data_IF_101059345878
#
_entry.id   IF_101059345878
#
_cell.length_a   1.000
_cell.length_b   1.000
_cell.length_c   1.000
_cell.angle_alpha   90.00
_cell.angle_beta   90.00
_cell.angle_gamma   90.00
#
_symmetry.space_group_name_H-M   'P 1'
#
loop_
_entity.id
_entity.type
_entity.pdbx_description
1 polymer ?
#
# COMPACT_ATOMS: atom_id res chain seq x y z
N UNK A 1 10.77 -3.27 -2.87
CA UNK A 1 11.44 -4.48 -3.92
C UNK A 1 10.31 -5.77 -2.95
N UNK A 2 9.66 -6.36 -3.12
CA UNK A 2 8.55 -6.98 -2.66
C UNK A 2 7.99 -6.39 -1.63
N UNK A 3 7.98 -7.08 -0.45
CA UNK A 3 7.14 -6.43 0.58
C UNK A 3 7.81 -5.45 1.61
N UNK A 4 9.25 -5.11 1.41
CA UNK A 4 9.80 -4.16 1.98
C UNK A 4 10.35 -3.16 1.13
N UNK A 5 10.95 -2.32 1.97
CA UNK A 5 11.89 -1.22 1.17
C UNK A 5 13.20 -1.81 1.27
N UNK A 6 14.53 -1.15 0.50
CA UNK A 6 15.64 -1.69 -0.17
C UNK A 6 16.63 -1.65 1.37
N UNK A 7 16.41 -1.04 1.84
CA UNK A 7 17.31 -0.07 3.20
C UNK A 7 16.40 -1.40 4.39
N UNK A 8 15.26 -2.08 4.34
CA UNK A 8 15.41 -3.14 5.66
C UNK A 8 15.97 -4.73 4.80
N UNK A 9 16.19 -4.90 3.33
CA UNK A 9 16.74 -5.73 3.04
C UNK A 9 18.35 -6.05 3.34
N UNK A 10 18.91 -4.39 2.76
CA UNK A 10 20.28 -4.35 3.35
C UNK A 10 20.56 -4.73 5.02
N UNK A 11 19.74 -4.09 6.18
CA UNK A 11 19.63 -4.34 7.66
C UNK A 11 19.78 -5.51 7.85
N UNK A 12 18.44 -6.62 7.26
CA UNK A 12 18.48 -7.86 7.53
C UNK A 12 19.37 -8.38 7.21
N UNK A 13 19.95 -8.35 6.42
CA UNK A 13 21.63 -8.75 5.48
C UNK A 13 22.42 -9.06 6.84
N UNK A 14 22.29 -8.40 7.86
CA UNK A 14 23.47 -8.38 8.68
C UNK A 14 23.30 -8.55 10.10
N UNK A 15 23.69 -10.25 10.25
CA UNK A 15 23.21 -11.04 11.58
C UNK A 15 24.16 -10.67 12.63
N UNK A 16 24.21 -10.10 13.54
CA UNK A 16 24.47 -10.40 15.27
C UNK A 16 25.55 -8.77 15.34
N UNK A 17 24.96 -7.92 14.51
CA UNK A 17 25.44 -6.22 14.58
C UNK A 17 25.15 -5.71 15.86
N UNK A 18 25.79 -5.05 16.31
CA UNK A 18 25.03 -4.46 17.42
C UNK A 18 24.77 -3.29 17.19
N UNK A 19 25.32 -2.29 16.46
CA UNK A 19 24.20 -0.98 15.81
C UNK A 19 25.07 -0.69 14.31
N UNK A 20 24.01 -0.30 13.58
CA UNK A 20 23.82 -0.17 12.11
C UNK A 20 23.73 1.43 12.21
N UNK A 21 24.49 2.37 11.77
CA UNK A 21 24.06 3.63 11.40
C UNK A 21 23.90 3.93 10.31
N UNK A 22 22.67 4.59 10.15
CA UNK A 22 22.37 5.42 8.74
C UNK A 22 22.51 6.34 8.01
N UNK A 23 23.60 6.73 7.42
CA UNK A 23 23.68 8.45 7.24
C UNK A 23 22.64 8.91 6.14
N UNK A 24 22.01 9.75 7.07
CA UNK A 24 20.88 10.24 6.28
C UNK A 24 21.40 11.92 5.62
N UNK A 25 20.78 11.62 3.96
CA UNK A 25 21.17 12.71 3.60
C UNK A 25 19.53 13.27 2.86
N UNK A 26 19.54 13.26 1.46
CA UNK A 26 18.16 13.86 1.15
C UNK A 26 17.18 12.74 1.98
N UNK A 27 15.58 13.47 1.48
CA UNK A 27 14.53 12.71 2.64
C UNK A 27 14.96 11.89 4.12
N UNK A 28 15.70 12.56 4.77
CA UNK A 28 16.13 12.25 5.78
C UNK A 28 14.56 11.92 6.42
N UNK A 29 13.79 12.48 7.06
CA UNK A 29 12.60 12.16 7.83
C UNK A 29 11.38 11.27 7.36
N UNK A 30 11.73 11.10 6.08
CA UNK A 30 11.12 9.95 5.35
C UNK A 30 11.62 8.61 5.47
N UNK A 31 13.05 8.90 5.59
CA UNK A 31 13.79 7.12 6.40
C UNK A 31 13.41 6.81 7.12
N UNK A 32 13.47 7.90 8.39
CA UNK A 32 13.62 8.36 9.93
C UNK A 32 12.10 7.27 10.46
N UNK A 33 10.93 8.24 9.66
CA UNK A 33 9.63 7.53 9.62
C UNK A 33 9.50 5.88 9.52
N UNK A 34 9.79 5.59 8.33
CA UNK A 34 9.88 4.23 8.23
C UNK A 34 11.06 3.35 8.99
N UNK A 35 11.92 3.57 9.06
CA UNK A 35 12.38 3.01 10.10
C UNK A 35 12.09 2.73 11.56
N UNK A 36 11.09 3.86 12.20
CA UNK A 36 10.30 3.68 13.30
C UNK A 36 9.07 2.80 13.09
N UNK A 37 8.79 2.72 12.10
CA UNK A 37 7.57 1.97 11.77
C UNK A 37 8.31 0.63 11.81
N UNK A 38 9.33 0.42 11.68
CA UNK A 38 9.51 -1.64 11.47
C UNK A 38 10.36 -1.86 12.77
N UNK A 39 10.03 -0.94 13.75
CA UNK A 39 11.02 -1.12 15.01
C UNK A 39 12.64 -2.04 14.99
N UNK A 40 13.23 -1.32 14.34
CA UNK A 40 14.33 -2.03 14.13
C UNK A 40 14.83 -1.38 15.81
N UNK A 41 15.65 -2.66 16.88
CA UNK A 41 16.31 -2.03 18.06
C UNK A 41 17.66 -1.41 17.82
N UNK A 42 18.43 -1.83 16.57
CA UNK A 42 19.80 -1.43 16.68
C UNK A 42 19.89 -0.63 15.81
N UNK A 43 18.93 0.65 15.27
CA UNK A 43 19.53 1.78 14.19
C UNK A 43 19.91 3.17 14.81
N UNK A 44 20.66 3.57 14.76
CA UNK A 44 21.31 4.94 14.57
C UNK A 44 21.44 5.56 13.64
N UNK A 45 20.74 7.31 13.81
CA UNK A 45 21.39 7.89 12.77
C UNK A 45 22.08 8.92 12.95
N UNK A 46 22.75 9.19 11.16
CA UNK A 46 23.63 10.29 11.23
C UNK A 46 23.61 11.40 10.26
N UNK A 47 22.85 12.55 10.81
CA UNK A 47 23.07 13.56 9.70
C UNK A 47 24.07 14.15 8.97
N UNK A 48 24.09 14.19 8.06
CA UNK A 48 25.23 14.25 6.80
C UNK A 48 24.49 15.73 6.25
N UNK A 49 25.46 16.76 6.48
CA UNK A 49 25.55 18.37 5.32
C UNK A 49 26.71 18.23 4.44
N UNK A 50 25.85 18.57 3.28
CA UNK A 50 26.19 18.15 2.03
C UNK A 50 26.70 16.63 1.29
N UNK A 51 25.81 16.24 1.59
CA UNK A 51 25.59 14.79 1.18
C UNK A 51 25.46 14.24 -0.14
N UNK A 52 25.47 15.34 -1.24
CA UNK A 52 25.53 15.40 -2.48
C UNK A 52 26.71 16.05 -3.05
N UNK A 53 27.80 15.92 -2.13
CA UNK A 53 29.46 16.48 -2.36
C UNK A 53 29.68 15.63 -3.14
N UNK A 54 30.11 14.50 -2.35
CA UNK A 54 30.96 13.10 -2.46
C UNK A 54 30.28 12.17 -1.25
N UNK A 55 30.49 11.07 -1.60
CA UNK A 55 30.54 9.85 -0.34
C UNK A 55 31.75 10.59 0.39
N UNK A 56 32.81 10.28 0.00
CA UNK A 56 34.06 10.88 0.78
C UNK A 56 33.64 11.82 1.66
N UNK A 57 32.83 12.90 1.24
CA UNK A 57 32.43 14.16 2.15
C UNK A 57 31.84 13.85 3.39
N UNK A 58 30.92 12.71 2.90
CA UNK A 58 29.72 12.19 3.79
C UNK A 58 30.79 11.35 5.00
N UNK A 59 31.48 10.60 4.25
CA UNK A 59 32.49 9.91 5.72
C UNK A 59 32.72 11.04 6.42
N UNK A 60 33.45 11.73 6.17
CA UNK A 60 34.02 12.74 7.51
C UNK A 60 33.40 13.37 7.98
N UNK A 61 32.08 13.21 8.11
CA UNK A 61 31.24 13.87 8.98
C UNK A 61 30.55 12.71 10.01
N UNK A 62 31.14 11.44 10.09
CA UNK A 62 30.85 10.47 10.79
C UNK A 62 31.72 10.74 12.05
N UNK A 63 31.08 10.74 13.23
CA UNK A 63 31.53 10.44 14.84
C UNK A 63 32.57 9.73 14.73
N UNK A 64 33.62 10.30 15.32
CA UNK A 64 35.08 9.37 15.17
C UNK A 64 34.72 8.49 16.24
N UNK A 65 33.90 8.22 17.19
CA UNK A 65 33.59 7.16 18.01
C UNK A 65 32.88 5.70 17.25
N UNK A 66 32.61 6.17 16.24
CA UNK A 66 31.47 5.42 15.07
C UNK A 66 33.33 3.84 14.30
N UNK A 67 34.27 4.56 14.38
CA UNK A 67 35.56 3.76 14.10
C UNK A 67 36.42 2.99 15.34
N UNK A 68 35.61 3.59 16.46
CA UNK A 68 36.13 2.85 17.60
C UNK A 68 36.47 1.23 17.39
N UNK A 69 35.85 0.59 16.68
CA UNK A 69 35.28 -0.72 16.05
C UNK A 69 35.62 -1.30 14.92
N UNK A 70 35.77 -2.31 14.88
CA UNK A 70 35.55 -3.07 13.30
C UNK A 70 33.95 -2.43 12.59
N UNK A 71 34.12 -2.12 11.62
CA UNK A 71 32.71 -2.15 10.48
C UNK A 71 32.63 -2.59 9.80
N UNK A 72 31.32 -2.94 9.15
CA UNK A 72 31.35 -3.15 7.61
C UNK A 72 30.47 -1.65 7.22
N UNK A 73 30.35 -1.83 5.89
CA UNK A 73 30.37 -0.51 4.97
C UNK A 73 29.30 -1.31 4.22
N UNK A 74 27.97 -0.60 3.92
CA UNK A 74 27.12 -1.10 2.73
C UNK A 74 26.98 0.36 2.01
N UNK A 75 26.73 0.39 0.79
CA UNK A 75 25.77 1.31 -0.29
C UNK A 75 24.79 0.84 0.18
N UNK A 76 23.77 2.36 -0.30
CA UNK A 76 22.75 2.18 -0.24
C UNK A 76 21.53 1.24 -0.84
N UNK A 77 22.07 1.17 -1.88
CA UNK A 77 21.50 0.95 -2.95
C UNK A 77 21.49 -0.07 -3.89
N UNK A 78 22.21 -1.49 -2.94
CA UNK A 78 22.30 -2.64 -3.31
C UNK A 78 22.73 -3.35 -1.83
N UNK A 79 22.27 -5.01 -2.24
CA UNK A 79 22.45 -5.60 -0.99
C UNK A 79 22.52 -7.28 -1.38
N UNK A 80 23.06 -7.61 -0.12
CA UNK A 80 22.95 -9.65 -0.69
C UNK A 80 22.42 -10.08 0.20
N UNK A 81 21.07 -11.28 0.59
CA UNK A 81 20.53 -11.56 1.47
C UNK A 81 21.14 -12.30 2.75
N UNK A 82 22.51 -12.39 2.50
CA UNK A 82 23.59 -12.26 3.57
C UNK A 82 24.75 -12.03 3.89
N UNK A 83 25.41 -11.26 4.15
CA UNK A 83 26.42 -10.40 4.16
C UNK A 83 27.57 -11.77 5.56
N UNK A 84 28.86 -12.15 4.69
CA UNK A 84 29.25 -13.16 5.38
C UNK A 84 30.20 -12.35 6.54
N UNK A 85 30.25 -13.17 7.74
CA UNK A 85 30.96 -12.84 8.47
C UNK A 85 32.71 -12.90 8.25
N UNK A 86 33.37 -11.96 8.56
CA UNK A 86 34.71 -11.92 8.08
C UNK A 86 35.34 -11.31 9.47
N UNK A 87 36.96 -10.87 9.68
CA UNK A 87 37.46 -10.94 10.66
C UNK A 87 38.34 -9.79 10.28
N UNK A 88 38.77 -9.86 8.95
CA UNK A 88 39.87 -9.21 8.03
C UNK A 88 39.19 -8.17 7.57
N UNK A 89 40.17 -7.16 6.77
CA UNK A 89 39.83 -6.10 5.89
C UNK A 89 39.60 -6.90 4.49
N UNK A 90 37.89 -6.49 4.40
CA UNK A 90 37.22 -7.30 3.22
C UNK A 90 36.85 -6.30 2.59
N UNK A 91 37.23 -6.57 1.35
CA UNK A 91 35.83 -6.70 -0.26
C UNK A 91 35.94 -7.45 -0.70
N UNK A 92 34.24 -6.76 -0.80
CA UNK A 92 32.76 -8.06 -1.42
C UNK A 92 32.93 -7.97 -2.63
N UNK A 93 32.71 -8.79 -4.05
CA UNK A 93 33.30 -8.69 -5.01
C UNK A 93 31.82 -10.04 -5.24
N UNK A 94 31.33 -9.55 -7.05
CA UNK A 94 30.07 -10.34 -7.29
C UNK A 94 30.30 -10.48 -8.58
N UNK A 95 30.25 -11.69 -9.54
CA UNK A 95 30.47 -12.04 -10.91
C UNK A 95 28.97 -11.52 -11.47
N UNK A 96 28.32 -11.21 -11.92
CA UNK A 96 27.17 -10.90 -12.73
C UNK A 96 27.28 -11.16 -14.55
N UNK A 97 26.55 -12.07 -15.10
CA UNK A 97 26.85 -12.26 -16.65
C UNK A 97 26.04 -11.36 -17.57
N UNK A 98 25.57 -10.29 -17.01
CA UNK A 98 24.67 -8.85 -17.31
C UNK A 98 26.01 -7.80 -16.71
N UNK A 99 27.04 -7.96 -16.52
CA UNK A 99 28.11 -6.83 -16.48
C UNK A 99 27.60 -5.41 -17.05
N UNK A 100 27.42 -5.12 -18.10
CA UNK A 100 27.06 -4.50 -19.01
C UNK A 100 25.90 -3.40 -18.17
N UNK A 101 25.43 -3.85 -17.09
CA UNK A 101 24.33 -3.22 -16.15
C UNK A 101 24.76 -2.38 -15.14
N UNK A 102 25.99 -2.85 -14.93
CA UNK A 102 26.77 -1.86 -14.13
C UNK A 102 28.56 -1.21 -14.18
N UNK A 103 28.25 -1.22 -15.74
CA UNK A 103 29.42 -0.31 -15.78
C UNK A 103 30.07 1.07 -15.18
N UNK A 104 29.38 1.58 -14.23
CA UNK A 104 29.81 2.48 -13.29
C UNK A 104 30.39 1.59 -12.06
N UNK A 105 30.36 0.56 -11.84
CA UNK A 105 30.93 -0.35 -10.42
C UNK A 105 32.49 -1.02 -10.75
N UNK A 106 33.45 -0.28 -10.14
CA UNK A 106 35.07 -0.49 -9.99
C UNK A 106 35.51 -1.84 -10.50
N UNK A 107 35.57 -2.13 -11.51
CA UNK A 107 36.38 -3.35 -11.89
C UNK A 107 37.42 -4.35 -10.57
N UNK A 108 37.32 -5.25 -10.41
CA UNK A 108 38.40 -5.68 -9.14
C UNK A 108 38.80 -6.89 -10.26
N UNK A 109 38.36 -7.08 -11.09
CA UNK A 109 38.61 -8.39 -11.75
C UNK A 109 38.24 -8.12 -13.36
N UNK A 110 38.67 -8.88 -14.10
CA UNK A 110 37.89 -8.97 -15.77
C UNK A 110 36.08 -9.62 -16.00
N UNK A 111 36.23 -10.26 -14.58
CA UNK A 111 34.88 -11.35 -14.72
C UNK A 111 34.49 -10.88 -13.42
N UNK A 112 34.44 -10.08 -12.81
CA UNK A 112 33.80 -9.31 -11.43
C UNK A 112 34.29 -8.12 -10.87
N UNK A 113 33.55 -7.45 -10.14
CA UNK A 113 33.41 -6.15 -9.84
C UNK A 113 33.20 -5.78 -8.54
N UNK A 114 33.47 -4.83 -7.66
CA UNK A 114 33.34 -4.49 -6.40
C UNK A 114 31.66 -4.57 -5.76
N UNK A 115 30.75 -5.10 -4.96
CA UNK A 115 29.53 -5.29 -4.72
C UNK A 115 28.87 -3.96 -4.15
N UNK A 116 29.41 -3.11 -3.49
CA UNK A 116 29.49 -1.82 -2.46
C UNK A 116 29.52 -2.05 -1.25
N UNK A 117 29.68 -3.38 -1.06
CA UNK A 117 29.99 -4.16 0.44
C UNK A 117 31.30 -4.25 1.33
N UNK A 118 31.89 -3.71 1.95
CA UNK A 118 32.91 -3.97 3.01
C UNK A 118 33.38 -4.37 4.05
N UNK A 119 34.22 -4.76 4.65
CA UNK A 119 34.52 -4.86 6.45
C UNK A 119 35.82 -4.05 6.72
N UNK A 120 35.93 -3.38 7.60
CA UNK A 120 36.81 -2.64 7.88
C UNK A 120 37.23 -3.13 9.40
N UNK A 121 38.17 -3.88 9.51
CA UNK A 121 38.99 -4.36 10.39
C UNK A 121 39.97 -2.80 11.45
N UNK A 122 40.70 -2.50 10.56
CA UNK A 122 41.50 -1.22 11.04
C UNK A 122 40.45 -0.02 10.91
N UNK A 123 39.73 -0.14 11.74
CA UNK A 123 39.03 1.07 11.98
C UNK A 123 39.31 2.03 12.06
N UNK A 124 40.18 2.73 12.96
CA UNK A 124 41.26 4.19 13.25
C UNK A 124 42.23 4.13 11.98
N UNK A 125 42.89 2.80 11.01
CA UNK A 125 43.66 3.45 10.12
C UNK A 125 42.63 4.10 9.39
N UNK A 126 41.50 3.41 8.56
CA UNK A 126 40.41 4.08 8.04
C UNK A 126 40.07 5.36 8.15
N UNK A 127 39.80 5.58 9.12
CA UNK A 127 39.81 7.20 10.11
C UNK A 127 40.56 7.95 9.83
N UNK A 128 42.24 7.51 9.78
CA UNK A 128 43.28 8.87 9.59
C UNK A 128 43.44 9.01 8.57
N UNK A 129 43.46 7.72 7.55
CA UNK A 129 43.24 8.07 6.04
C UNK A 129 42.65 8.94 5.38
N UNK A 130 41.05 8.40 5.87
CA UNK A 130 40.05 9.43 5.39
C UNK A 130 40.11 10.86 5.87
N UNK A 131 40.69 11.11 6.60
CA UNK A 131 40.60 12.91 7.34
C UNK A 131 42.05 13.25 7.10
N UNK A 132 42.84 12.79 6.56
CA UNK A 132 44.55 13.33 5.86
C UNK A 132 44.58 13.26 4.08
N UNK A 133 43.55 12.67 3.88
CA UNK A 133 43.24 12.98 2.54
C UNK A 133 42.51 13.87 1.89
N UNK A 134 43.17 14.60 0.97
CA UNK A 134 42.87 15.82 0.12
C UNK A 134 41.90 15.94 -0.53
N UNK A 135 41.99 14.03 -1.21
CA UNK A 135 40.99 13.99 -2.92
C UNK A 135 39.25 13.30 -2.27
N UNK A 136 39.01 14.21 -4.08
CA UNK A 136 37.58 13.42 -3.41
C UNK A 136 37.77 11.87 -4.03
N UNK A 137 37.68 10.88 -3.27
CA UNK A 137 37.72 9.55 -3.55
C UNK A 137 36.75 8.68 -3.62
N UNK A 138 36.32 7.41 -4.09
CA UNK A 138 35.49 6.40 -3.49
C UNK A 138 35.90 5.39 -2.47
N UNK A 139 35.04 5.00 -1.49
CA UNK A 139 35.35 3.94 -0.79
C UNK A 139 36.51 2.98 -1.03
N UNK A 140 36.50 2.37 -2.36
CA UNK A 140 37.54 1.62 -2.67
C UNK A 140 38.95 2.00 -2.66
N UNK A 141 39.10 3.38 -3.14
CA UNK A 141 40.39 3.93 -3.16
C UNK A 141 41.09 3.65 -1.68
N UNK A 142 40.05 3.97 -0.43
CA UNK A 142 41.00 3.97 0.47
C UNK A 142 41.26 2.13 0.32
N UNK A 143 40.80 1.22 0.45
CA UNK A 143 41.28 -0.06 0.56
C UNK A 143 42.92 -0.45 -0.05
N UNK A 144 43.08 0.77 -0.87
CA UNK A 144 44.24 0.36 -1.65
C UNK A 144 45.22 1.35 -0.61
N UNK A 145 45.29 2.01 0.69
CA UNK A 145 46.38 2.11 1.45
C UNK A 145 46.44 1.24 2.22
N UNK A 146 45.84 0.18 2.19
CA UNK A 146 46.04 -1.14 3.40
C UNK A 146 46.93 -1.76 2.73
N UNK A 147 48.15 -2.56 3.59
CA UNK A 147 48.81 -3.86 2.99
C UNK A 147 48.10 -4.91 2.76
N UNK A 148 46.86 -5.27 3.46
CA UNK A 148 46.32 -6.73 3.10
C UNK A 148 44.64 -6.57 2.99
N UNK A 149 44.27 -6.50 2.14
CA UNK A 149 42.64 -6.57 1.62
C UNK A 149 41.95 -7.97 1.33
N UNK A 150 41.12 -8.83 1.92
CA UNK A 150 40.89 -9.51 1.06
C UNK A 150 39.94 -9.48 0.15
N UNK A 151 39.70 -10.72 -0.72
CA UNK A 151 38.43 -10.50 -1.70
C UNK A 151 37.34 -11.62 -1.72
N UNK A 152 36.17 -11.71 -1.20
CA UNK A 152 35.38 -12.71 -0.93
C UNK A 152 34.36 -12.42 -1.80
N UNK A 153 34.04 -13.60 -2.58
CA UNK A 153 33.21 -13.74 -3.98
C UNK A 153 31.55 -13.38 -3.16
N UNK A 154 30.60 -13.00 -3.61
CA UNK A 154 29.09 -13.32 -2.73
C UNK A 154 28.37 -13.96 -4.09
N UNK A 155 27.49 -14.98 -3.70
CA UNK A 155 26.70 -16.01 -4.27
C UNK A 155 25.63 -15.29 -4.94
N UNK A 156 25.08 -14.01 -4.14
CA UNK A 156 23.73 -13.55 -4.59
C UNK A 156 24.24 -11.85 -4.01
N UNK A 157 23.49 -11.44 -5.01
CA UNK A 157 24.20 -9.70 -5.07
C UNK A 157 22.95 -8.97 -6.11
N UNK A 158 22.09 -8.00 -5.36
CA UNK A 158 21.04 -7.01 -6.07
C UNK A 158 21.66 -5.70 -6.18
N UNK A 159 21.39 -4.99 -7.47
CA UNK A 159 21.36 -3.47 -7.47
C UNK A 159 20.19 -3.25 -7.61
N UNK A 160 19.88 -1.55 -7.50
CA UNK A 160 18.33 -0.77 -7.32
C UNK A 160 19.49 0.53 -8.06
N UNK A 161 20.14 0.91 -8.34
CA UNK A 161 20.99 2.45 -8.36
C UNK A 161 20.87 2.87 -9.89
N UNK A 162 20.50 1.97 -10.06
CA UNK A 162 19.72 2.22 -12.25
C UNK A 162 18.04 1.71 -12.40
N UNK A 163 17.44 1.91 -13.27
CA UNK A 163 16.19 1.83 -13.60
C UNK A 163 16.11 0.61 -14.11
N UNK A 164 17.19 0.06 -14.86
CA UNK A 164 17.20 -1.29 -15.34
C UNK A 164 17.15 -2.58 -14.07
N UNK A 165 18.48 -2.32 -13.58
CA UNK A 165 18.54 -2.83 -12.23
C UNK A 165 17.67 -2.76 -11.41
N UNK A 166 16.88 -1.95 -10.95
CA UNK A 166 15.87 -1.80 -10.09
C UNK A 166 14.41 -2.54 -10.70
N UNK A 167 14.36 -2.81 -12.04
CA UNK A 167 13.11 -3.21 -12.74
C UNK A 167 13.20 -4.53 -12.65
N UNK A 168 14.42 -4.98 -12.82
CA UNK A 168 15.18 -6.70 -12.95
C UNK A 168 14.49 -7.28 -11.11
N UNK A 169 15.39 -6.25 -10.33
CA UNK A 169 15.07 -6.85 -8.69
C UNK A 169 13.58 -6.78 -8.47
N UNK A 170 12.68 -5.77 -8.88
CA UNK A 170 11.48 -6.05 -8.61
C UNK A 170 10.67 -7.20 -9.47
N UNK A 171 11.33 -7.39 -10.82
CA UNK A 171 10.56 -8.45 -11.13
C UNK A 171 11.16 -10.23 -10.37
N UNK A 172 12.28 -10.24 -9.90
CA UNK A 172 12.87 -11.34 -9.27
C UNK A 172 12.21 -11.34 -7.81
N UNK A 173 11.92 -10.05 -6.81
CA UNK A 173 11.12 -10.42 -5.80
C UNK A 173 10.06 -10.23 -6.01
N UNK A 174 9.28 -10.73 -6.34
CA UNK A 174 7.79 -11.09 -5.96
C UNK A 174 6.57 -10.55 -4.58
N UNK A 175 5.84 -9.39 -4.35
CA UNK A 175 5.48 -9.75 -2.93
C UNK A 175 4.63 -10.84 -3.01
N UNK A 176 4.82 -11.09 -1.46
CA UNK A 176 3.65 -12.33 -1.19
C UNK A 176 2.39 -11.64 -0.63
N UNK A 177 2.43 -10.80 -0.72
CA UNK A 177 0.95 -10.36 -0.64
C UNK A 177 0.53 -9.94 -1.74
N UNK A 178 -0.54 -9.36 -1.55
CA UNK A 178 -1.65 -8.67 -3.00
C UNK A 178 -1.67 -7.07 -2.59
N UNK A 179 0.04 -6.81 -2.32
CA UNK A 179 -0.68 -4.76 -2.47
C UNK A 179 -0.84 -4.35 -3.42
N UNK A 180 -1.73 -3.47 -3.37
CA UNK A 180 -2.71 -2.25 -4.40
C UNK A 180 -2.10 -1.35 -4.27
N UNK A 181 -1.40 -1.31 -5.40
CA UNK A 181 -0.22 0.33 -5.74
C UNK A 181 -1.39 1.56 -5.17
N UNK A 182 -1.44 2.40 -4.39
CA UNK A 182 -2.00 3.29 -4.21
C UNK A 182 -1.32 5.02 -4.80
N UNK A 183 -1.55 5.62 -5.59
CA UNK A 183 -0.73 7.08 -5.86
C UNK A 183 -0.59 8.01 -4.73
N UNK A 184 -1.23 7.88 -3.38
CA UNK A 184 -0.26 8.48 -2.72
C UNK A 184 -0.23 7.87 -0.90
N UNK A 185 0.37 6.87 -1.11
CA UNK A 185 0.37 6.05 -0.36
C UNK A 185 1.79 4.55 -0.68
N UNK A 186 2.10 4.16 -0.01
CA UNK A 186 3.04 3.17 0.15
C UNK A 186 3.09 2.12 1.06
N UNK A 187 3.02 0.81 0.93
CA UNK A 187 2.74 -0.29 1.64
C UNK A 187 4.13 -1.05 1.68
N UNK A 188 4.11 -1.19 3.26
CA UNK A 188 5.56 -1.95 3.38
C UNK A 188 4.95 -3.13 4.45
N UNK A 189 5.21 -4.33 4.23
CA UNK A 189 5.47 -5.68 5.36
C UNK A 189 6.81 -5.80 5.65
N UNK A 190 7.25 -5.85 7.10
CA UNK A 190 8.47 -5.81 7.81
C UNK A 190 8.14 -6.16 9.11
N UNK A 191 8.81 -7.19 9.54
CA UNK A 191 9.02 -7.32 11.24
C UNK A 191 7.83 -7.54 12.16
N UNK A 192 6.70 -8.29 11.08
CA UNK A 192 5.45 -9.07 11.09
C UNK A 192 4.49 -7.50 11.54
N UNK A 193 4.49 -6.42 10.66
CA UNK A 193 4.21 -5.02 10.97
C UNK A 193 3.26 -4.38 9.29
N UNK A 194 2.44 -4.36 9.31
CA UNK A 194 1.91 -3.29 8.03
C UNK A 194 2.52 -1.67 8.01
N UNK A 195 3.52 -1.49 7.43
CA UNK A 195 3.82 -0.13 7.39
C UNK A 195 2.80 0.81 5.88
N UNK A 196 1.82 1.75 6.34
CA UNK A 196 1.82 2.82 5.37
C UNK A 196 2.36 4.04 5.23
N UNK A 197 2.89 4.48 4.45
CA UNK A 197 3.51 6.07 4.59
C UNK A 197 2.40 6.88 3.33
N UNK A 198 2.41 8.23 4.00
CA UNK A 198 1.85 8.61 3.24
C UNK A 198 2.16 9.54 3.00
N UNK A 199 2.01 10.39 1.59
CA UNK A 199 2.58 11.62 0.96
C UNK A 199 1.87 12.74 1.71
N UNK A 200 0.78 13.02 2.13
CA UNK A 200 0.58 14.05 2.75
C UNK A 200 0.24 13.63 4.95
N UNK A 201 0.13 14.36 5.85
CA UNK A 201 0.10 14.22 7.21
C UNK A 201 -1.32 13.21 6.91
N UNK A 202 -1.05 12.71 8.36
CA UNK A 202 -2.58 11.35 8.54
C UNK A 202 -3.08 11.44 10.36
N UNK A 203 -2.50 12.48 10.56
CA UNK A 203 -2.67 12.71 12.36
C UNK A 203 -4.39 12.81 12.34
N UNK A 204 -5.49 13.54 11.13
CA UNK A 204 -7.08 12.82 11.58
C UNK A 204 -7.16 11.46 11.34
N UNK A 205 -6.73 10.69 10.39
CA UNK A 205 -6.65 9.67 10.13
C UNK A 205 -6.46 8.78 11.13
N UNK A 206 -5.19 9.03 11.74
CA UNK A 206 -5.04 8.70 13.26
C UNK A 206 -5.89 8.35 14.34
N UNK A 207 -6.30 9.70 14.55
CA UNK A 207 -6.98 10.23 15.52
C UNK A 207 -8.89 9.02 15.21
N UNK A 208 -9.18 8.67 14.00
CA UNK A 208 -10.19 8.29 13.29
C UNK A 208 -9.84 7.03 13.82
N UNK A 209 -8.70 6.33 13.40
CA UNK A 209 -8.31 4.70 13.85
C UNK A 209 -8.54 4.45 15.18
N UNK A 210 -7.99 5.18 16.33
CA UNK A 210 -7.90 5.16 18.02
C UNK A 210 -9.36 5.72 18.18
N UNK A 211 -10.14 6.59 17.79
CA UNK A 211 -11.59 6.46 18.00
C UNK A 211 -13.06 5.51 18.03
N UNK A 212 -12.66 4.71 16.55
CA UNK A 212 -13.54 4.06 16.32
C UNK A 212 -13.38 2.69 16.73
N UNK A 213 -14.64 2.46 17.82
CA UNK A 213 -14.93 1.46 18.79
C UNK A 213 -15.76 0.47 17.75
N UNK A 214 -16.04 0.83 16.98
CA UNK A 214 -17.36 0.53 16.04
C UNK A 214 -16.79 -0.61 14.99
N UNK A 215 -15.69 0.05 14.72
CA UNK A 215 -14.87 -0.67 12.99
C UNK A 215 -13.39 -1.30 14.04
N UNK A 216 -12.89 -1.61 14.85
CA UNK A 216 -11.90 -1.82 15.58
C UNK A 216 -10.67 -2.04 14.40
N UNK A 217 -10.08 -1.50 14.24
CA UNK A 217 -8.49 -1.65 13.50
C UNK A 217 -7.57 -2.52 14.38
N UNK A 218 -6.47 -3.11 13.47
CA UNK A 218 -5.56 -3.82 14.16
C UNK A 218 -4.79 -2.78 15.40
N UNK A 219 -3.97 -3.65 16.18
CA UNK A 219 -3.26 -2.95 17.44
C UNK A 219 -2.61 -4.08 17.67
N UNK A 220 -1.63 -3.00 18.49
CA UNK A 220 -1.23 -1.91 18.31
C UNK A 220 -1.01 -1.03 17.34
N UNK A 221 -1.33 0.56 17.16
CA UNK A 221 -1.58 1.47 16.12
C UNK A 221 -0.26 2.10 16.57
N UNK A 222 0.51 2.71 16.02
CA UNK A 222 1.48 3.15 15.93
C UNK A 222 1.69 4.30 14.78
N UNK A 223 1.71 5.63 15.50
CA UNK A 223 1.65 7.24 14.59
C UNK A 223 2.89 7.75 14.07
N UNK A 224 3.48 8.02 13.18
CA UNK A 224 4.37 9.06 12.80
C UNK A 224 3.52 10.53 11.35
N UNK A 225 3.94 11.64 11.65
CA UNK A 225 3.37 12.82 10.82
C UNK A 225 3.21 12.14 9.63
N UNK A 226 3.96 11.10 8.81
CA UNK A 226 3.43 10.69 7.42
C UNK A 226 2.79 9.21 7.37
N UNK A 227 2.75 8.50 8.41
CA UNK A 227 2.86 7.20 8.47
C UNK A 227 1.85 6.68 9.46
N UNK A 228 1.43 5.04 9.21
CA UNK A 228 0.96 4.01 9.94
C UNK A 228 1.30 2.88 10.40
N UNK A 229 1.70 2.26 11.22
CA UNK A 229 1.47 0.95 11.20
C UNK A 229 1.12 0.15 12.80
N UNK A 230 0.85 -0.93 12.46
CA UNK A 230 0.00 -1.94 13.09
C UNK A 230 0.43 -3.70 12.61
N UNK A 231 0.15 -4.50 13.85
CA UNK A 231 0.74 -6.22 13.59
C UNK A 231 -0.34 -6.37 12.69
N UNK A 232 0.51 -7.24 11.95
CA UNK A 232 -0.24 -7.96 11.19
C UNK A 232 -1.13 -9.36 10.97
N UNK A 233 -2.34 -9.17 11.08
CA UNK A 233 -3.41 -9.76 11.53
C UNK A 233 -3.47 -11.10 10.29
N UNK A 234 -2.76 -12.17 10.96
CA UNK A 234 -3.03 -13.18 9.99
C UNK A 234 -4.87 -13.60 10.29
N UNK A 235 -5.51 -13.98 9.35
CA UNK A 235 -6.97 -14.34 9.46
C UNK A 235 -8.03 -14.39 7.94
N UNK A 236 -9.11 -14.66 7.78
CA UNK A 236 -9.84 -14.64 6.89
C UNK A 236 -10.36 -13.55 6.09
N UNK A 237 -10.24 -13.68 5.74
CA UNK A 237 -10.47 -12.39 4.47
C UNK A 237 -11.45 -13.15 3.55
N UNK A 238 -12.46 -11.73 2.40
CA UNK A 238 -13.48 -11.77 1.36
C UNK A 238 -13.89 -13.48 1.55
N UNK A 239 -13.43 -14.05 0.53
CA UNK A 239 -14.50 -15.66 0.33
C UNK A 239 -14.10 -16.58 1.56
N UNK A 240 -13.08 -16.19 2.64
CA UNK A 240 -13.29 -17.42 3.43
C UNK A 240 -13.72 -17.06 4.73
N UNK A 241 -14.28 -15.54 5.03
CA UNK A 241 -14.86 -14.83 6.30
C UNK A 241 -16.51 -16.11 6.98
N UNK A 242 -16.51 -16.13 7.95
CA UNK A 242 -17.69 -16.66 8.70
C UNK A 242 -18.44 -15.03 8.24
N UNK A 243 -19.35 -15.48 7.14
CA UNK A 243 -20.28 -14.67 6.36
C UNK A 243 -21.52 -14.25 7.67
N UNK A 244 -22.04 -15.81 8.34
CA UNK A 244 -23.34 -15.61 8.79
C UNK A 244 -22.77 -14.42 10.46
N UNK A 245 -21.50 -14.80 11.12
CA UNK A 245 -21.38 -14.17 11.67
C UNK A 245 -20.97 -12.77 11.84
N UNK A 246 -20.37 -12.33 10.31
CA UNK A 246 -20.14 -10.91 10.03
C UNK A 246 -21.56 -10.04 9.75
N UNK A 247 -22.69 -11.08 9.26
CA UNK A 247 -23.38 -10.08 9.03
C UNK A 247 -24.33 -9.96 10.34
N UNK A 248 -24.50 -10.84 11.03
CA UNK A 248 -25.45 -10.32 12.60
C UNK A 248 -24.63 -9.53 12.94
N UNK A 249 -23.28 -9.52 13.50
CA UNK A 249 -22.41 -8.66 13.79
C UNK A 249 -22.82 -7.16 13.17
N UNK A 250 -22.47 -6.68 11.62
CA UNK A 250 -22.84 -5.45 11.25
C UNK A 250 -24.20 -5.63 11.01
N UNK A 251 -25.51 -5.98 10.89
CA UNK A 251 -27.10 -6.04 11.31
C UNK A 251 -27.27 -5.29 13.08
N UNK A 252 -26.41 -5.91 14.00
CA UNK A 252 -26.79 -5.71 14.94
C UNK A 252 -26.05 -3.86 15.30
N UNK A 253 -24.99 -3.80 14.76
CA UNK A 253 -24.88 -3.01 14.94
C UNK A 253 -25.47 -1.31 13.97
N UNK A 254 -25.53 -1.52 12.85
CA UNK A 254 -26.82 -0.63 11.92
C UNK A 254 -28.13 -0.78 12.55
N UNK A 255 -28.69 -1.77 12.74
CA UNK A 255 -30.51 -1.87 13.79
C UNK A 255 -29.78 -0.29 14.50
N UNK A 256 -28.89 -0.96 15.72
CA UNK A 256 -28.78 -0.10 16.95
C UNK A 256 -28.67 1.45 16.33
N UNK A 257 -27.92 1.96 15.37
CA UNK A 257 -27.82 3.15 14.89
C UNK A 257 -28.89 3.51 14.42
N UNK A 258 -29.46 2.79 13.78
CA UNK A 258 -30.82 3.44 12.59
C UNK A 258 -31.82 3.87 13.98
N UNK A 259 -31.96 3.39 14.91
CA UNK A 259 -32.95 3.15 16.19
C UNK A 259 -32.66 4.21 17.16
N UNK A 260 -31.17 5.02 17.54
CA UNK A 260 -30.60 5.97 18.36
C UNK A 260 -30.29 6.82 18.08
N UNK A 261 -29.99 6.94 16.11
CA UNK A 261 -28.96 8.31 15.86
C UNK A 261 -30.43 9.73 14.97
N UNK A 262 -29.39 10.89 14.22
CA UNK A 262 -30.15 11.65 13.84
C UNK A 262 -30.38 11.37 12.67
N UNK A 263 -31.29 11.77 12.18
CA UNK A 263 -31.13 11.70 10.71
C UNK A 263 -30.37 13.08 10.18
N UNK A 264 -29.67 12.77 8.87
CA UNK A 264 -28.95 14.10 8.09
C UNK A 264 -29.00 14.13 6.70
N UNK A 265 -28.56 14.65 6.25
CA UNK A 265 -28.64 15.24 4.52
C UNK A 265 -27.21 15.51 3.99
N UNK A 266 -26.85 14.18 3.69
CA UNK A 266 -25.94 13.89 3.09
C UNK A 266 -25.85 14.26 1.52
N UNK A 267 -26.37 15.17 0.49
CA UNK A 267 -25.94 15.33 -0.83
C UNK A 267 -24.85 15.20 -1.43
N UNK A 268 -23.90 15.61 -0.66
CA UNK A 268 -22.51 15.75 -1.38
C UNK A 268 -21.94 14.21 -2.00
N UNK A 269 -22.22 13.46 -1.14
CA UNK A 269 -21.91 11.77 -0.99
C UNK A 269 -22.64 11.22 -1.83
N UNK A 270 -24.15 11.56 -2.32
CA UNK A 270 -25.10 10.87 -3.53
C UNK A 270 -25.32 11.52 -4.17
N UNK A 271 -25.35 12.61 -4.38
CA UNK A 271 -26.36 12.86 -5.26
C UNK A 271 -25.26 14.20 -6.40
N UNK A 272 -23.97 14.92 -5.61
CA UNK A 272 -23.56 15.49 -6.27
C UNK A 272 -22.64 14.82 -6.80
N UNK A 273 -21.65 14.15 -6.00
CA UNK A 273 -20.55 12.91 -6.50
C UNK A 273 -21.29 12.11 -7.75
N UNK A 274 -22.76 11.59 -7.46
CA UNK A 274 -22.73 11.04 -8.94
C UNK A 274 -23.24 11.62 -9.60
N UNK A 275 -23.55 12.72 -10.38
CA UNK A 275 -23.59 13.51 -11.27
C UNK A 275 -22.28 14.06 -12.05
N UNK A 276 -21.51 14.32 -11.02
CA UNK A 276 -19.78 14.74 -10.98
C UNK A 276 -18.86 13.66 -11.82
N UNK A 277 -19.55 12.29 -11.18
CA UNK A 277 -18.83 10.82 -11.91
C UNK A 277 -19.56 10.75 -13.40
N UNK A 278 -20.83 10.96 -13.02
CA UNK A 278 -21.17 10.58 -14.65
C UNK A 278 -20.72 12.04 -15.67
N UNK A 279 -20.77 12.79 -15.59
CA UNK A 279 -19.87 14.10 -16.16
C UNK A 279 -18.70 13.13 -16.73
N UNK A 280 -17.64 12.97 -15.32
CA UNK A 280 -16.47 12.48 -15.83
C UNK A 280 -16.02 11.42 -16.87
N UNK A 281 -17.50 10.53 -17.21
CA UNK A 281 -17.43 9.29 -17.53
C UNK A 281 -17.86 9.34 -19.26
N UNK A 282 -19.03 10.65 -19.41
CA UNK A 282 -19.44 10.98 -20.21
C UNK A 282 -18.14 12.00 -21.15
N UNK A 283 -17.18 12.53 -20.23
CA UNK A 283 -15.69 13.08 -20.98
C UNK A 283 -15.18 11.77 -21.49
N UNK A 284 -15.08 11.13 -20.96
CA UNK A 284 -13.96 9.97 -21.18
C UNK A 284 -14.60 8.99 -22.40
N UNK A 285 -15.82 8.92 -22.34
CA UNK A 285 -16.67 8.21 -23.43
C UNK A 285 -17.87 8.76 -23.89
N UNK A 286 -17.71 9.77 -24.86
CA UNK A 286 -18.75 10.85 -25.22
C UNK A 286 -20.41 10.07 -25.98
N UNK A 287 -19.96 8.81 -25.84
CA UNK A 287 -20.96 7.71 -26.60
C UNK A 287 -22.29 8.11 -25.64
N UNK A 288 -21.57 7.77 -24.11
CA UNK A 288 -22.50 7.44 -22.46
C UNK A 288 -23.14 8.61 -22.34
N UNK A 289 -23.26 10.12 -22.91
CA UNK A 289 -23.98 11.11 -22.92
C UNK A 289 -25.01 10.99 -24.06
N UNK A 290 -25.46 9.89 -24.86
CA UNK A 290 -26.50 9.60 -25.88
C UNK A 290 -27.02 8.54 -25.08
N UNK A 291 -28.53 7.79 -26.06
CA UNK A 291 -29.29 6.66 -25.02
C UNK A 291 -27.92 5.65 -25.70
N UNK A 292 -27.69 4.47 -24.77
CA UNK A 292 -26.98 3.17 -24.88
C UNK A 292 -28.23 2.24 -24.77
N UNK A 293 -27.90 1.05 -25.66
CA UNK A 293 -28.40 -0.49 -25.55
C UNK A 293 -27.67 -1.20 -24.60
N UNK A 294 -28.51 -1.49 -23.26
CA UNK A 294 -27.92 -2.26 -22.30
C UNK A 294 -28.97 -3.59 -22.23
N UNK A 295 -28.32 -5.23 -22.69
CA UNK A 295 -29.35 -6.35 -22.73
C UNK A 295 -30.73 -5.89 -23.43
N UNK A 296 -30.37 -5.84 -24.88
CA UNK A 296 -31.37 -5.37 -25.27
C UNK A 296 -32.34 -3.97 -24.93
N UNK A 297 -32.53 -3.20 -23.92
CA UNK A 297 -33.37 -2.12 -23.46
C UNK A 297 -32.45 -0.90 -23.65
N UNK A 298 -33.25 0.03 -24.58
CA UNK A 298 -32.84 1.19 -24.61
C UNK A 298 -32.90 2.49 -23.64
N UNK A 299 -31.79 2.64 -23.12
CA UNK A 299 -31.67 3.40 -21.60
C UNK A 299 -30.87 5.17 -21.89
N UNK A 300 -31.40 5.84 -21.70
CA UNK A 300 -31.16 7.31 -21.82
C UNK A 300 -30.32 7.39 -20.11
N UNK A 301 -29.38 7.54 -20.09
CA UNK A 301 -28.68 7.56 -18.67
C UNK A 301 -28.74 9.12 -18.21
N UNK A 302 -28.97 9.97 -18.72
CA UNK A 302 -29.22 11.39 -18.40
C UNK A 302 -30.64 11.81 -17.54
N UNK A 303 -31.57 10.70 -18.30
CA UNK A 303 -32.99 11.02 -17.87
C UNK A 303 -32.98 9.87 -16.55
N UNK A 304 -32.40 8.67 -17.19
CA UNK A 304 -31.91 7.81 -15.55
C UNK A 304 -31.36 8.16 -14.42
N UNK A 305 -31.01 8.75 -14.60
CA UNK A 305 -30.35 9.68 -12.96
C UNK A 305 -31.26 10.96 -13.08
N UNK A 306 -32.33 11.73 -13.56
CA UNK A 306 -32.86 12.62 -13.32
C UNK A 306 -34.10 11.84 -12.46
N UNK A 307 -34.69 10.65 -13.55
CA UNK A 307 -35.50 9.62 -12.36
C UNK A 307 -35.41 9.55 -11.02
N UNK A 308 -33.86 9.17 -10.67
CA UNK A 308 -33.73 8.97 -8.98
C UNK A 308 -34.48 9.94 -8.25
N UNK A 309 -35.24 9.12 -6.93
CA UNK A 309 -35.82 9.76 -5.89
C UNK A 309 -34.15 10.13 -5.04
N UNK A 310 -33.81 11.26 -5.21
CA UNK A 310 -32.52 12.08 -4.74
C UNK A 310 -33.31 11.97 -2.99
N UNK A 311 -34.32 12.63 -2.58
CA UNK A 311 -34.51 12.63 -1.55
C UNK A 311 -33.98 11.60 -0.29
N UNK A 312 -34.68 10.32 -1.18
CA UNK A 312 -34.05 9.05 -0.37
C UNK A 312 -33.34 8.57 -0.05
N UNK A 313 -31.88 8.87 -1.11
CA UNK A 313 -31.08 8.75 -0.82
C UNK A 313 -29.96 9.88 0.07
N UNK A 314 -30.08 10.92 -0.21
CA UNK A 314 -29.56 12.31 0.34
C UNK A 314 -30.18 12.09 1.85
N UNK A 315 -31.16 11.76 2.61
CA UNK A 315 -31.65 11.36 3.55
C UNK A 315 -30.94 10.20 4.56
N UNK A 316 -29.77 10.29 5.54
CA UNK A 316 -28.80 9.43 5.54
C UNK A 316 -29.42 9.09 7.61
N UNK A 317 -28.30 8.58 8.10
CA UNK A 317 -28.36 8.57 9.70
C UNK A 317 -26.54 8.40 9.77
N UNK A 318 -26.85 9.80 10.76
CA UNK A 318 -25.34 9.97 11.12
C UNK A 318 -24.88 8.93 12.26
N UNK A 319 -23.77 8.02 12.23
CA UNK A 319 -23.55 6.87 12.83
C UNK A 319 -22.14 6.75 12.56
N UNK A 320 -21.46 5.56 13.35
CA UNK A 320 -20.46 5.26 13.41
C UNK A 320 -19.33 4.61 11.98
N UNK A 321 -18.70 5.07 11.32
CA UNK A 321 -18.76 4.50 9.65
C UNK A 321 -17.27 3.86 9.48
N UNK A 322 -17.25 2.98 8.98
CA UNK A 322 -15.65 2.43 8.22
C UNK A 322 -15.29 3.47 6.65
N UNK A 323 -16.33 3.99 6.10
CA UNK A 323 -16.08 4.75 4.99
C UNK A 323 -16.07 4.24 3.85
N UNK A 324 -15.26 3.00 4.08
CA UNK A 324 -14.77 2.14 2.69
C UNK A 324 -15.45 0.61 3.17
N UNK A 325 -16.34 0.05 3.69
CA UNK A 325 -16.90 -1.28 4.07
C UNK A 325 -17.00 -2.52 3.00
N UNK A 326 -15.92 -3.09 2.64
CA UNK A 326 -15.75 -3.94 1.69
C UNK A 326 -15.25 -5.33 2.08
N UNK A 327 -15.32 -6.27 1.88
CA UNK A 327 -14.88 -7.43 2.16
C UNK A 327 -13.68 -7.53 2.76
N UNK A 328 -13.10 -7.03 1.48
CA UNK A 328 -11.90 -7.02 1.08
C UNK A 328 -10.77 -6.42 2.51
N UNK A 329 -11.92 -5.75 3.05
CA UNK A 329 -11.34 -4.72 4.30
C UNK A 329 -11.35 -4.87 5.40
N UNK A 330 -12.15 -6.52 5.65
CA UNK A 330 -12.33 -6.89 6.68
C UNK A 330 -11.61 -8.35 6.86
N UNK A 331 -10.64 -8.32 7.92
CA UNK A 331 -9.93 -9.68 8.79
C UNK A 331 -10.69 -10.47 9.75
N UNK A 332 -11.26 -11.92 9.83
CA UNK A 332 -11.53 -12.41 10.71
C UNK A 332 -10.66 -13.15 11.87
N UNK A 333 -10.36 -13.50 12.58
CA UNK A 333 -9.45 -14.01 13.36
C UNK A 333 -9.90 -14.53 14.47
N UNK A 334 -10.25 -16.03 14.93
CA UNK A 334 -10.56 -16.58 16.18
C UNK A 334 -12.09 -15.48 17.25
N UNK A 335 -13.05 -14.94 16.04
CA UNK A 335 -14.04 -14.44 16.09
C UNK A 335 -13.77 -13.01 16.42
N UNK A 336 -12.44 -12.98 16.15
CA UNK A 336 -12.52 -11.36 16.28
C UNK A 336 -11.96 -10.61 14.79
N UNK A 337 -13.22 -9.23 14.89
CA UNK A 337 -13.70 -9.30 12.96
C UNK A 337 -12.69 -7.40 13.54
N UNK A 338 -12.01 -7.54 12.55
CA UNK A 338 -10.87 -6.30 12.73
C UNK A 338 -11.16 -5.77 10.86
N UNK A 339 -10.65 -4.35 10.95
CA UNK A 339 -11.49 -3.72 9.94
C UNK A 339 -9.91 -2.96 9.74
N UNK A 340 -9.74 -2.53 8.21
CA UNK A 340 -8.52 -2.18 7.59
C UNK A 340 -8.64 -0.91 6.74
N UNK A 341 -8.08 0.02 6.60
CA UNK A 341 -8.08 0.74 5.50
C UNK A 341 -9.62 1.52 5.40
N UNK A 342 -9.56 2.11 6.56
CA UNK A 342 -10.36 3.48 7.03
C UNK A 342 -10.16 4.17 6.37
N UNK A 343 -11.42 5.12 6.46
CA UNK A 343 -11.34 6.60 5.76
C UNK A 343 -10.93 7.85 6.77
N UNK A 344 -10.65 8.84 6.27
CA UNK A 344 -10.90 9.75 7.43
C UNK A 344 -12.09 9.81 8.00
N UNK A 345 -12.30 10.15 9.13
CA UNK A 345 -13.26 10.75 9.71
C UNK A 345 -14.27 9.07 10.40
N UNK A 346 -14.91 9.11 11.44
CA UNK A 346 -15.45 8.03 11.96
C UNK A 346 -16.94 8.08 12.32
N UNK A 347 -17.05 9.11 11.64
CA UNK A 347 -18.81 9.22 11.85
C UNK A 347 -19.24 10.08 10.65
N UNK A 348 -20.33 9.07 9.91
CA UNK A 348 -20.78 9.66 8.69
C UNK A 348 -22.26 8.95 8.25
N UNK A 349 -22.61 9.16 7.26
CA UNK A 349 -23.84 8.00 6.71
C UNK A 349 -23.78 6.56 6.59
N UNK A 350 -24.38 6.05 7.54
CA UNK A 350 -24.12 4.35 7.33
C UNK A 350 -24.43 3.87 6.46
N UNK A 351 -25.83 4.56 6.01
CA UNK A 351 -25.96 4.20 3.91
C UNK A 351 -24.95 3.55 3.38
N UNK A 352 -24.31 4.57 3.88
CA UNK A 352 -22.63 4.66 2.54
C UNK A 352 -22.21 3.34 3.31
N UNK A 353 -21.84 3.03 4.48
CA UNK A 353 -21.15 2.17 4.46
C UNK A 353 -22.30 0.69 3.98
N UNK A 354 -23.35 0.54 4.46
CA UNK A 354 -24.23 -0.71 4.26
C UNK A 354 -24.53 -1.00 2.17
N UNK A 355 -24.73 0.06 1.24
CA UNK A 355 -24.31 0.30 0.04
C UNK A 355 -22.89 0.12 -0.30
N UNK A 356 -21.65 0.17 0.45
CA UNK A 356 -20.64 -0.07 0.34
C UNK A 356 -19.75 -2.04 0.90
N UNK A 357 -20.89 -2.21 1.86
CA UNK A 357 -20.45 -3.85 2.09
C UNK A 357 -21.62 -4.62 0.69
N UNK A 358 -22.75 -3.89 0.44
CA UNK A 358 -23.70 -4.70 -0.19
C UNK A 358 -22.87 -5.02 -1.62
N UNK A 359 -22.09 -3.62 -2.44
CA UNK A 359 -21.56 -3.72 -3.25
C UNK A 359 -20.10 -4.63 -3.30
N UNK A 360 -19.35 -5.29 -2.25
CA UNK A 360 -19.07 -6.17 -2.17
C UNK A 360 -19.04 -7.12 -2.60
N UNK A 361 -20.05 -7.36 -2.04
CA UNK A 361 -20.84 -8.79 -2.05
C UNK A 361 -21.19 -9.17 -3.55
N UNK A 362 -21.15 -8.13 -4.77
CA UNK A 362 -21.21 -8.06 -5.79
C UNK A 362 -19.85 -8.36 -6.99
N UNK A 363 -18.75 -7.27 -6.49
CA UNK A 363 -17.83 -7.11 -7.25
C UNK A 363 -16.95 -6.74 -5.85
N UNK A 364 -16.51 -7.47 -5.74
CA UNK A 364 -14.95 -8.02 -4.82
C UNK A 364 -13.35 -8.12 -5.02
N UNK A 365 -12.49 -7.68 -5.18
CA UNK A 365 -11.35 -7.22 -5.68
C UNK A 365 -11.07 -8.48 -6.81
N UNK A 366 -11.02 -9.61 -6.43
CA UNK A 366 -11.01 -11.07 -7.00
C UNK A 366 -11.89 -11.33 -8.21
N UNK A 367 -12.91 -10.46 -8.30
CA UNK A 367 -13.74 -10.71 -9.57
C UNK A 367 -13.47 -9.72 -10.58
N UNK A 368 -13.24 -8.36 -9.76
CA UNK A 368 -12.54 -7.56 -10.35
C UNK A 368 -11.28 -7.46 -11.60
N UNK A 369 -10.33 -8.52 -11.00
CA UNK A 369 -9.26 -8.96 -11.48
C UNK A 369 -9.13 -9.70 -12.62
N UNK A 370 -10.26 -10.93 -12.42
CA UNK A 370 -10.60 -12.10 -13.25
C UNK A 370 -11.68 -12.88 -13.97
N UNK A 371 -12.89 -10.95 -14.47
CA UNK A 371 -13.40 -11.06 -14.71
C UNK A 371 -13.27 -10.13 -16.30
N UNK A 372 -13.43 -11.01 -17.48
CA UNK A 372 -13.24 -10.19 -18.70
C UNK A 372 -14.61 -9.58 -19.18
N UNK A 373 -15.00 -8.20 -19.31
CA UNK A 373 -15.84 -7.66 -18.86
C UNK A 373 -16.81 -7.53 -20.69
N UNK A 374 -18.12 -8.27 -20.85
CA UNK A 374 -19.10 -7.85 -22.07
C UNK A 374 -19.46 -6.79 -21.75
N UNK A 375 -19.38 -5.68 -22.79
CA UNK A 375 -20.13 -4.38 -22.79
C UNK A 375 -21.07 -5.01 -24.09
N UNK A 376 -21.38 -6.29 -24.57
CA UNK A 376 -22.61 -6.43 -24.98
C UNK A 376 -24.16 -7.33 -23.87
N UNK A 377 -23.40 -7.71 -22.81
CA UNK A 377 -23.96 -8.72 -21.95
C UNK A 377 -23.08 -8.17 -20.84
N UNK A 378 -24.35 -7.32 -20.19
CA UNK A 378 -23.76 -6.68 -19.16
C UNK A 378 -24.51 -7.76 -17.72
N UNK A 379 -23.87 -8.61 -17.66
CA UNK A 379 -24.15 -9.01 -16.41
C UNK A 379 -22.67 -9.64 -15.84
N UNK A 380 -23.37 -9.68 -14.60
CA UNK A 380 -21.88 -10.39 -12.89
C UNK A 380 -21.93 -12.13 -13.67
N UNK A 381 -20.72 -12.70 -13.39
CA UNK A 381 -20.88 -14.07 -13.20
C UNK A 381 -20.67 -14.46 -11.56
N UNK A 382 -21.73 -14.36 -11.30
CA UNK A 382 -21.66 -14.44 -9.52
C UNK A 382 -21.84 -15.62 -9.60
N UNK A 383 -20.77 -16.52 -8.57
CA UNK A 383 -20.72 -17.77 -8.29
C UNK A 383 -21.79 -18.24 -7.13
N UNK A 384 -22.07 -19.22 -7.03
CA UNK A 384 -23.28 -19.94 -6.04
C UNK A 384 -22.72 -19.27 -4.73
N UNK A 385 -21.52 -18.88 -4.02
CA UNK A 385 -21.49 -18.77 -2.46
C UNK A 385 -21.48 -17.14 -2.84
N UNK A 386 -21.61 -16.20 -3.89
CA UNK A 386 -21.71 -14.93 -3.89
C UNK A 386 -23.58 -14.53 -3.68
N UNK A 387 -24.35 -15.41 -4.64
CA UNK A 387 -25.57 -15.74 -4.50
C UNK A 387 -26.12 -15.77 -3.47
N UNK A 388 -25.53 -16.93 -2.74
CA UNK A 388 -25.95 -17.07 -1.26
C UNK A 388 -25.82 -15.72 -0.09
N UNK A 389 -25.15 -15.42 0.01
CA UNK A 389 -24.78 -14.21 0.63
C UNK A 389 -25.49 -13.13 0.23
N UNK A 390 -25.61 -12.56 -0.81
CA UNK A 390 -26.43 -11.98 -1.73
C UNK A 390 -27.81 -12.26 -1.09
N UNK A 391 -28.01 -13.35 -0.76
CA UNK A 391 -29.74 -13.39 -0.72
C UNK A 391 -29.62 -13.43 1.06
N UNK A 392 -28.78 -13.81 1.45
CA UNK A 392 -28.74 -13.60 3.14
C UNK A 392 -28.84 -12.25 3.42
N UNK A 393 -28.25 -11.38 2.61
CA UNK A 393 -28.02 -10.04 2.80
C UNK A 393 -29.43 -9.34 2.75
N UNK A 394 -30.39 -9.89 1.91
CA UNK A 394 -31.43 -9.35 1.41
C UNK A 394 -32.44 -10.00 2.21
N UNK A 395 -32.33 -10.94 3.02
CA UNK A 395 -33.32 -11.76 3.65
C UNK A 395 -33.30 -10.40 5.42
N UNK A 396 -32.42 -10.01 5.46
CA UNK A 396 -32.49 -9.04 6.52
C UNK A 396 -33.37 -8.31 6.83
N UNK A 397 -33.90 -8.07 8.41
CA UNK A 397 -35.12 -6.60 8.21
C UNK A 397 -34.65 -5.37 7.54
N UNK A 398 -33.60 -5.14 7.87
CA UNK A 398 -32.22 -3.80 7.72
C UNK A 398 -32.47 -3.94 5.70
N UNK A 399 -32.31 -4.58 5.13
CA UNK A 399 -32.25 -4.61 3.30
C UNK A 399 -34.20 -4.45 3.06
N UNK A 400 -34.84 -5.25 3.76
CA UNK A 400 -36.13 -5.21 3.33
C UNK A 400 -37.09 -4.07 3.62
N UNK A 401 -36.54 -3.60 4.70
CA UNK A 401 -37.00 -1.63 5.71
C UNK A 401 -36.33 -0.77 4.28
N UNK A 402 -34.99 -0.91 3.96
CA UNK A 402 -34.39 -0.02 3.35
C UNK A 402 -34.02 -0.07 1.56
N UNK A 403 -34.82 -1.09 1.17
CA UNK A 403 -34.55 -1.80 -0.23
C UNK A 403 -34.48 -1.03 -1.17
N UNK A 404 -35.05 0.39 -1.46
CA UNK A 404 -35.50 1.17 -2.68
C UNK A 404 -33.66 1.94 -2.41
N UNK A 405 -33.29 2.28 -0.90
CA UNK A 405 -32.26 2.91 -0.88
C UNK A 405 -30.92 2.26 -1.12
N UNK A 406 -30.45 1.37 -0.96
CA UNK A 406 -29.89 0.53 -0.71
C UNK A 406 -29.36 0.02 -2.38
N UNK A 407 -30.69 -0.62 -2.81
CA UNK A 407 -30.39 -0.86 -4.64
C UNK A 407 -29.93 0.59 -5.49
N UNK A 408 -30.47 1.73 -4.97
CA UNK A 408 -29.76 3.09 -5.78
C UNK A 408 -28.64 3.36 -5.38
N UNK A 409 -28.44 3.39 -3.84
CA UNK A 409 -27.23 3.76 -3.39
C UNK A 409 -26.03 2.80 -3.90
N UNK A 410 -26.33 1.54 -4.43
CA UNK A 410 -24.94 0.83 -4.40
C UNK A 410 -25.15 0.55 -5.42
N UNK A 411 -26.21 1.19 -6.73
CA UNK A 411 -25.89 1.68 -8.00
C UNK A 411 -24.60 2.86 -8.71
N UNK A 412 -25.40 3.84 -7.37
CA UNK A 412 -24.40 5.09 -7.01
C UNK A 412 -23.06 4.71 -7.19
N UNK A 413 -22.90 4.00 -6.01
CA UNK A 413 -21.02 3.47 -6.29
C UNK A 413 -20.74 3.07 -7.26
N UNK A 414 -21.01 1.84 -7.66
CA UNK A 414 -21.15 1.16 -8.99
C UNK A 414 -20.67 2.43 -9.95
N UNK A 415 -21.74 3.60 -10.44
CA UNK A 415 -21.32 4.54 -11.23
C UNK A 415 -19.83 5.42 -10.65
N UNK A 416 -20.02 5.94 -9.80
CA UNK A 416 -18.97 6.32 -9.10
C UNK A 416 -17.48 5.83 -9.29
N UNK A 417 -17.39 4.65 -9.69
CA UNK A 417 -16.16 4.13 -9.59
C UNK A 417 -15.82 3.87 -11.23
N UNK A 418 -16.70 4.00 -12.14
CA UNK A 418 -16.48 4.08 -13.44
C UNK A 418 -15.74 5.04 -13.67
N UNK A 419 -15.26 5.71 -13.46
CA UNK A 419 -14.11 6.71 -14.57
C UNK A 419 -12.67 6.51 -14.06
N UNK A 420 -13.15 5.76 -12.77
CA UNK A 420 -11.79 6.13 -11.90
C UNK A 420 -10.96 5.07 -12.39
N UNK A 421 -10.63 3.63 -13.13
CA UNK A 421 -10.04 2.56 -13.06
C UNK A 421 -8.59 2.72 -14.51
N UNK A 422 -8.14 2.14 -14.50
CA UNK A 422 -7.12 2.35 -15.43
C UNK A 422 -7.52 1.32 -16.39
N UNK A 423 -8.61 0.54 -16.49
CA UNK A 423 -8.86 -0.44 -17.46
C UNK A 423 -10.14 -0.22 -18.01
N UNK A 424 -10.36 0.16 -19.74
CA UNK A 424 -11.24 0.90 -19.77
C UNK A 424 -12.77 0.14 -19.86
N UNK A 425 -12.59 -1.06 -20.26
CA UNK A 425 -13.33 -2.19 -20.24
C UNK A 425 -14.14 -2.24 -18.88
N UNK A 426 -13.33 -2.15 -17.77
CA UNK A 426 -14.31 -2.19 -16.07
C UNK A 426 -14.95 -0.91 -16.56
N UNK A 427 -14.17 -0.14 -16.72
CA UNK A 427 -14.84 1.66 -16.76
C UNK A 427 -16.19 1.49 -16.97
N UNK A 428 -16.39 1.21 -18.87
CA UNK A 428 -17.51 0.93 -19.65
C UNK A 428 -18.66 -0.35 -18.84
N UNK A 429 -18.09 -1.19 -18.77
CA UNK A 429 -18.98 -2.32 -17.73
C UNK A 429 -19.50 -1.64 -16.18
N UNK A 430 -18.66 -1.33 -15.77
CA UNK A 430 -19.27 -0.55 -14.40
C UNK A 430 -20.38 0.69 -14.41
N UNK A 431 -20.43 1.49 -15.60
CA UNK A 431 -21.38 2.67 -15.99
C UNK A 431 -22.65 2.00 -16.14
N UNK A 432 -22.16 0.92 -17.18
CA UNK A 432 -23.71 0.07 -18.13
C UNK A 432 -24.26 -0.44 -17.06
N UNK A 433 -23.38 -1.06 -16.18
CA UNK A 433 -24.26 -1.97 -14.73
C UNK A 433 -24.84 -1.67 -14.29
N UNK A 434 -23.99 -0.25 -13.60
CA UNK A 434 -24.79 0.84 -12.30
C UNK A 434 -26.17 1.39 -13.27
N UNK A 435 -25.91 1.71 -14.39
CA UNK A 435 -27.37 2.04 -15.11
C UNK A 435 -28.61 1.39 -15.73
N UNK A 436 -28.24 0.33 -16.09
CA UNK A 436 -29.07 -1.13 -15.90
C UNK A 436 -29.79 -1.47 -14.86
N UNK A 437 -28.83 -1.02 -13.66
CA UNK A 437 -28.89 -1.73 -11.93
C UNK A 437 -30.43 -0.32 -11.50
N UNK A 438 -30.27 0.63 -12.12
CA UNK A 438 -30.91 2.14 -11.63
C UNK A 438 -31.94 2.16 -12.30
N UNK A 439 -32.27 1.76 -13.43
CA UNK A 439 -33.11 1.40 -14.91
C UNK A 439 -34.32 0.26 -14.10
N UNK A 440 -34.19 -0.77 -12.90
CA UNK A 440 -34.30 -1.25 -12.71
C UNK A 440 -35.50 -1.02 -11.53
N UNK A 441 -34.83 0.48 -10.97
CA UNK A 441 -35.57 0.86 -9.72
C UNK A 441 -35.75 1.87 -9.73
N UNK A 442 -35.85 2.48 -10.82
CA UNK A 442 -36.58 3.87 -10.68
C UNK A 442 -37.80 4.00 -12.07
#
# INVERSE_FOLDING_TARGET
IGDKAVLSHIIDSYENIDTIYILLGSQAEYIKQYIDHCNYANVEFIEIENWNDSQFTSFKQIPKYVFDKPFYYNACDNWTPHVPVVEENTIFNYSSPHKELYDSWNEASPDSFYAGISHVKDATRFYNILHNSNETRNDLNIYHEFDEVNEVMLKEWYDVGNVEAYMAATAFFKSNYDLLDKSNQEIYYVNNRVIKLFKNTVEELQQSLESNHCFPHPSPLHGTNNGISYDFVEGKVNLDVDYDYLLDNLCKLWDFTLANNKTITNKAIWQDKTWQRFEMICDKYPEYADTVTINQIQIDPFRTLEKINWTILNNGVEGPCHGDLVLDNIIINHNKINYIDHREGNVGDIFYDICKFYHSLYLHNINLQRTEYSIESVNLPLTEVDLERINKFKQTTLYQTYRLKIELGVACIWLSMSPLNVNDDLNRFLFLFALNHINKHV
#
